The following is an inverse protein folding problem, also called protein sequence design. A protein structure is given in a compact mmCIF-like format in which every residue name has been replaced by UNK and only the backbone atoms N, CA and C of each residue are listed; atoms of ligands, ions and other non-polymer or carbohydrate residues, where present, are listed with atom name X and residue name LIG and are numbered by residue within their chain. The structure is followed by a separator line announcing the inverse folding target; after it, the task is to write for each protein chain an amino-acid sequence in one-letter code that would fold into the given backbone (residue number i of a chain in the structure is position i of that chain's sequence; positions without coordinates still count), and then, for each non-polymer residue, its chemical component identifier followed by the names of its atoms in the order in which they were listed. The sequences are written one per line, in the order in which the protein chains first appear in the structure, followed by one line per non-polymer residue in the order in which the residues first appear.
data_IF_548411858974
#
_entry.id   IF_548411858974
#
_cell.length_a   1.000
_cell.length_b   1.000
_cell.length_c   1.000
_cell.angle_alpha   90.00
_cell.angle_beta   90.00
_cell.angle_gamma   90.00
#
_symmetry.space_group_name_H-M   'P 1'
#
loop_
_entity.id
_entity.type
_entity.pdbx_description
1 polymer ?
#
# COMPACT_ATOMS: atom_id res chain seq x y z
N UNK A 1 23.24 0.51 -11.18
CA UNK A 1 24.01 -0.42 -10.18
C UNK A 1 23.53 -1.32 -10.96
N UNK A 2 24.17 -2.64 -11.46
CA UNK A 2 23.71 -4.08 -11.82
C UNK A 2 23.59 -4.72 -10.43
N UNK A 3 22.99 -5.28 -10.28
CA UNK A 3 23.05 -6.23 -9.29
C UNK A 3 23.54 -7.70 -9.21
N UNK A 4 24.45 -7.61 -9.54
CA UNK A 4 25.56 -8.69 -10.02
C UNK A 4 24.87 -10.15 -10.43
N UNK A 5 24.94 -10.81 -9.10
CA UNK A 5 24.69 -12.51 -9.16
C UNK A 5 22.94 -12.72 -9.10
N UNK A 6 22.42 -11.37 -8.87
CA UNK A 6 20.79 -11.24 -9.19
C UNK A 6 20.28 -11.52 -10.29
N UNK A 7 19.19 -11.88 -10.53
CA UNK A 7 18.26 -12.11 -11.76
C UNK A 7 16.53 -11.70 -11.17
N UNK A 8 15.84 -11.02 -12.29
CA UNK A 8 14.15 -10.70 -11.64
C UNK A 8 14.02 -11.69 -12.46
N UNK A 9 12.71 -12.40 -12.07
CA UNK A 9 11.91 -12.91 -12.38
C UNK A 9 10.22 -12.63 -12.51
N UNK A 10 9.77 -12.67 -13.25
CA UNK A 10 8.29 -12.85 -13.35
C UNK A 10 7.31 -13.43 -13.03
N UNK A 11 6.55 -13.39 -12.26
CA UNK A 11 5.64 -15.23 -12.19
C UNK A 11 4.44 -14.25 -12.44
N UNK A 12 3.85 -15.55 -13.55
CA UNK A 12 2.80 -15.37 -14.41
C UNK A 12 1.84 -16.45 -13.54
N UNK A 13 0.76 -15.52 -12.78
CA UNK A 13 0.06 -16.79 -12.18
C UNK A 13 -0.58 -16.67 -12.74
N UNK A 14 -1.20 -18.28 -13.02
CA UNK A 14 -2.01 -19.08 -13.42
C UNK A 14 -3.46 -19.19 -13.05
N UNK A 15 -3.51 -20.04 -12.02
CA UNK A 15 -4.34 -20.24 -10.64
C UNK A 15 -3.70 -20.33 -9.56
N UNK A 16 -4.70 -19.73 -8.28
CA UNK A 16 -4.31 -20.13 -7.11
C UNK A 16 -5.39 -21.04 -6.27
N UNK A 17 -4.60 -21.54 -5.24
CA UNK A 17 -5.34 -22.51 -3.83
C UNK A 17 -5.22 -22.34 -3.16
N UNK A 18 -6.69 -21.09 -2.52
CA UNK A 18 -6.82 -20.42 -1.22
C UNK A 18 -7.37 -21.40 0.06
N UNK A 19 -6.48 -21.86 1.00
CA UNK A 19 -7.09 -22.64 2.27
C UNK A 19 -6.99 -21.26 3.17
N UNK A 20 -8.74 -21.39 3.67
CA UNK A 20 -8.99 -20.37 4.55
C UNK A 20 -9.15 -21.02 6.09
N UNK A 21 -8.89 -21.97 6.50
CA UNK A 21 -9.23 -22.26 7.26
C UNK A 21 -10.81 -23.75 7.19
N UNK A 22 -10.82 -24.13 8.34
CA UNK A 22 -12.08 -25.32 8.84
C UNK A 22 -12.75 -25.98 7.38
N UNK A 23 -11.43 -26.50 6.33
CA UNK A 23 -12.52 -27.32 5.17
C UNK A 23 -12.60 -26.06 4.18
N UNK A 24 -12.70 -24.73 4.19
CA UNK A 24 -12.73 -24.21 3.40
C UNK A 24 -11.70 -23.71 2.08
N UNK A 25 -11.74 -24.14 0.89
CA UNK A 25 -10.39 -24.45 -0.07
C UNK A 25 -11.30 -23.56 -1.33
N UNK A 26 -10.73 -22.43 -2.12
CA UNK A 26 -11.18 -22.59 -2.79
C UNK A 26 -10.31 -22.55 -4.08
N UNK A 27 -10.57 -22.88 -4.82
CA UNK A 27 -9.54 -22.56 -6.52
C UNK A 27 -10.15 -21.39 -7.43
N UNK A 28 -9.15 -20.66 -6.87
CA UNK A 28 -9.22 -19.33 -7.82
C UNK A 28 -8.76 -19.10 -9.29
N UNK A 29 -9.46 -18.60 -10.68
CA UNK A 29 -8.65 -18.72 -11.57
C UNK A 29 -7.84 -16.97 -11.36
N UNK A 30 -7.36 -16.54 -12.58
CA UNK A 30 -6.21 -15.72 -12.78
C UNK A 30 -6.83 -14.55 -12.23
N UNK A 31 -8.14 -13.83 -12.57
CA UNK A 31 -8.70 -12.87 -12.94
C UNK A 31 -9.31 -12.76 -11.62
N UNK A 32 -9.65 -13.47 -10.54
CA UNK A 32 -9.79 -13.46 -8.98
C UNK A 32 -8.74 -13.13 -8.31
N UNK A 33 -7.64 -12.65 -8.56
CA UNK A 33 -6.79 -12.28 -7.58
C UNK A 33 -5.58 -11.69 -8.34
N UNK A 34 -5.68 -11.35 -9.27
CA UNK A 34 -4.79 -10.14 -10.27
C UNK A 34 -5.58 -9.11 -10.44
N UNK A 35 -5.22 -7.67 -9.86
CA UNK A 35 -5.79 -6.56 -9.88
C UNK A 35 -4.90 -5.55 -11.06
N UNK A 36 -5.87 -5.47 -11.71
CA UNK A 36 -5.35 -5.11 -13.00
C UNK A 36 -6.36 -4.32 -13.94
N UNK A 37 -5.88 -3.39 -14.93
CA UNK A 37 -7.27 -2.13 -15.30
C UNK A 37 -6.23 -0.99 -15.35
N UNK A 38 -7.26 0.34 -16.13
CA UNK A 38 -6.62 1.12 -16.85
C UNK A 38 -6.43 2.29 -15.10
N UNK A 39 -6.80 2.26 -14.03
CA UNK A 39 -6.57 2.63 -12.91
C UNK A 39 -5.13 2.21 -12.37
N UNK A 40 -4.44 0.97 -12.80
CA UNK A 40 -3.34 0.55 -11.80
C UNK A 40 -2.35 1.29 -12.65
N UNK A 41 -2.66 1.20 -14.22
CA UNK A 41 -1.70 1.98 -15.00
C UNK A 41 -1.58 3.77 -14.98
N UNK A 42 -2.87 4.27 -14.71
CA UNK A 42 -2.47 5.55 -14.01
C UNK A 42 -1.83 5.84 -13.08
N UNK A 43 -2.14 5.04 -12.22
CA UNK A 43 -1.42 4.94 -10.95
C UNK A 43 0.21 4.84 -11.05
N UNK A 44 0.30 3.62 -11.50
CA UNK A 44 1.50 3.43 -11.97
C UNK A 44 2.85 4.46 -12.90
N UNK A 45 1.99 5.44 -13.49
CA UNK A 45 2.28 6.23 -13.98
C UNK A 45 2.66 7.85 -13.30
N UNK A 46 2.12 7.83 -12.13
CA UNK A 46 2.61 8.75 -11.02
C UNK A 46 2.77 8.14 -9.86
N UNK A 47 2.92 7.28 -9.76
CA UNK A 47 3.47 6.76 -8.26
C UNK A 47 4.70 7.37 -7.63
N UNK A 48 5.98 7.20 -8.19
CA UNK A 48 7.14 7.70 -8.16
C UNK A 48 7.20 9.20 -7.48
N UNK A 49 6.52 9.64 -8.08
CA UNK A 49 6.50 11.48 -8.07
C UNK A 49 5.80 11.69 -6.57
N UNK A 50 4.70 10.80 -5.94
CA UNK A 50 3.54 10.40 -5.13
C UNK A 50 4.41 10.33 -3.86
N UNK A 51 5.35 8.90 -4.06
CA UNK A 51 6.00 8.30 -3.02
C UNK A 51 7.14 9.34 -2.92
N UNK A 52 8.32 10.25 -3.72
CA UNK A 52 9.19 10.96 -3.54
C UNK A 52 8.46 12.05 -2.54
N UNK A 53 7.38 13.08 -2.97
CA UNK A 53 6.46 13.56 -2.39
C UNK A 53 6.65 13.59 -0.65
N UNK A 54 5.55 12.16 -0.97
CA UNK A 54 5.44 11.88 0.57
C UNK A 54 6.78 11.67 1.70
N UNK A 55 8.03 10.86 0.96
CA UNK A 55 8.95 10.66 1.87
C UNK A 55 9.51 11.79 1.66
N UNK A 56 9.65 13.05 1.18
CA UNK A 56 10.32 14.53 1.32
C UNK A 56 10.08 14.77 2.51
N UNK A 57 8.37 15.17 2.04
CA UNK A 57 7.52 16.42 2.70
C UNK A 57 6.77 16.03 3.95
N UNK A 58 6.28 14.64 4.01
CA UNK A 58 4.96 14.40 4.87
C UNK A 58 5.97 13.32 5.44
N UNK A 59 6.55 13.02 6.48
CA UNK A 59 7.07 12.26 7.17
C UNK A 59 6.16 12.25 8.91
N UNK A 60 5.86 13.09 9.39
CA UNK A 60 4.77 13.11 10.40
C UNK A 60 3.52 12.25 10.41
N UNK A 61 2.83 12.34 8.71
CA UNK A 61 1.74 12.01 8.03
C UNK A 61 2.46 10.74 7.99
N UNK A 62 3.19 10.36 7.37
CA UNK A 62 3.80 8.67 7.42
C UNK A 62 4.05 7.68 8.85
N UNK A 63 4.26 8.73 9.51
CA UNK A 63 4.52 7.49 11.28
C UNK A 63 3.39 8.07 11.74
N UNK A 64 2.47 8.79 11.68
CA UNK A 64 0.63 8.88 11.86
C UNK A 64 -0.20 7.74 10.97
N UNK A 65 0.39 7.32 10.15
CA UNK A 65 -0.38 6.22 9.12
C UNK A 65 0.14 4.94 9.61
N UNK A 66 1.09 4.67 10.08
CA UNK A 66 2.18 3.98 10.70
C UNK A 66 1.09 2.95 11.85
N UNK A 67 1.26 3.98 13.06
CA UNK A 67 1.04 4.03 14.34
C UNK A 67 -0.87 4.18 14.03
N UNK A 68 -1.20 4.62 13.24
CA UNK A 68 -3.21 5.04 13.57
C UNK A 68 -3.74 3.62 12.97
N UNK A 69 -3.15 3.99 11.77
CA UNK A 69 -3.67 2.45 10.49
C UNK A 69 -3.26 1.35 10.69
N UNK A 70 -2.01 1.50 10.49
CA UNK A 70 -0.71 0.32 10.36
C UNK A 70 -1.08 -0.65 11.47
N UNK A 71 -1.03 0.20 13.14
CA UNK A 71 -0.83 -0.66 14.42
C UNK A 71 0.67 -0.56 14.31
N UNK A 72 1.17 -0.25 14.05
CA UNK A 72 2.78 -0.34 13.63
C UNK A 72 3.46 0.56 15.09
N UNK A 73 4.40 -0.36 15.22
CA UNK A 73 5.33 0.11 16.69
C UNK A 73 6.74 0.52 15.70
N UNK A 74 7.19 1.70 16.08
CA UNK A 74 8.45 1.98 16.05
C UNK A 74 8.51 3.33 14.91
N UNK A 75 9.67 4.14 14.42
CA UNK A 75 9.80 5.43 13.88
C UNK A 75 10.83 5.01 12.56
N UNK A 76 11.02 6.12 11.55
CA UNK A 76 11.71 5.66 10.34
C UNK A 76 10.61 5.30 9.04
N UNK A 77 9.66 5.57 9.57
CA UNK A 77 8.94 4.76 8.23
C UNK A 77 8.90 5.32 6.92
N UNK A 78 9.16 5.19 5.83
CA UNK A 78 8.96 5.44 4.60
C UNK A 78 7.62 4.86 3.60
N UNK A 79 6.95 5.43 3.06
CA UNK A 79 6.20 5.02 1.83
C UNK A 79 7.20 4.52 1.10
N UNK A 80 6.23 2.94 0.87
CA UNK A 80 7.26 2.12 -0.52
C UNK A 80 6.16 1.91 -1.79
N UNK A 81 5.52 2.03 -1.81
CA UNK A 81 3.83 1.73 -2.79
C UNK A 81 3.05 2.43 -2.52
N UNK A 82 2.35 2.77 -3.66
CA UNK A 82 0.78 2.91 -3.74
C UNK A 82 -0.59 1.92 -4.33
N UNK A 83 -1.15 1.64 -4.15
CA UNK A 83 -2.18 0.92 -5.09
C UNK A 83 -3.56 1.40 -4.66
N UNK A 84 -4.48 0.98 -5.97
CA UNK A 84 -5.86 1.34 -5.89
C UNK A 84 -6.30 1.26 -4.35
N UNK A 85 -5.91 0.02 -3.75
CA UNK A 85 -6.58 -0.34 -1.92
C UNK A 85 -5.90 0.10 -1.18
N UNK A 86 -4.75 0.80 -1.30
CA UNK A 86 -4.29 1.38 -0.50
C UNK A 86 -2.54 1.60 -0.44
N UNK A 87 -1.56 1.48 0.95
CA UNK A 87 0.00 2.37 0.59
C UNK A 87 0.63 1.16 1.83
N UNK A 88 1.64 0.38 0.91
CA UNK A 88 2.22 0.32 1.84
C UNK A 88 4.28 1.17 2.01
N UNK A 89 4.23 0.77 3.87
CA UNK A 89 5.30 1.34 4.12
C UNK A 89 6.25 0.18 4.87
N UNK A 90 7.48 0.54 4.86
CA UNK A 90 8.84 -0.13 5.30
C UNK A 90 9.57 1.03 6.62
N UNK A 91 9.86 -0.04 7.38
CA UNK A 91 11.15 0.95 8.15
C UNK A 91 12.12 -0.66 8.25
N UNK A 92 13.49 -0.61 8.62
CA UNK A 92 14.40 -0.91 8.86
C UNK A 92 14.28 -2.20 8.80
N UNK A 93 14.01 -2.78 9.63
CA UNK A 93 12.80 -4.76 9.72
C UNK A 93 11.50 -5.04 9.72
N UNK A 94 11.29 -3.99 9.35
CA UNK A 94 9.30 -4.41 9.32
C UNK A 94 8.69 -3.53 8.02
N UNK A 95 7.54 -4.07 7.68
CA UNK A 95 6.64 -3.48 6.71
C UNK A 95 5.01 -3.38 7.59
N UNK A 96 4.52 -2.59 6.94
CA UNK A 96 3.27 -2.61 7.13
C UNK A 96 2.35 -2.29 6.43
N UNK A 97 1.06 -2.60 5.98
CA UNK A 97 0.15 -2.47 4.62
C UNK A 97 -0.85 -1.71 5.40
N UNK A 98 -1.45 -0.53 4.77
CA UNK A 98 -2.17 -0.16 5.26
C UNK A 98 -3.62 0.38 4.01
N UNK A 99 -4.99 0.06 4.03
CA UNK A 99 -5.55 0.36 3.10
C UNK A 99 -6.66 1.21 3.66
N UNK A 100 -6.90 2.04 2.29
CA UNK A 100 -7.90 3.13 2.13
C UNK A 100 -9.31 2.74 2.89
N UNK A 101 -9.88 3.63 3.03
CA UNK A 101 -11.14 3.49 3.68
C UNK A 101 -12.31 2.93 2.85
N UNK A 102 -11.87 3.00 1.44
CA UNK A 102 -12.47 2.87 0.23
C UNK A 102 -11.29 2.34 -0.88
N UNK A 103 -11.48 1.60 -2.17
CA UNK A 103 -10.55 1.52 -3.20
C UNK A 103 -10.87 2.62 -3.75
N UNK A 104 -9.59 3.51 -4.16
CA UNK A 104 -9.66 4.75 -5.32
C UNK A 104 -10.30 4.38 -6.72
N UNK A 105 -11.19 4.78 -7.44
CA UNK A 105 -11.76 4.86 -8.45
C UNK A 105 -11.35 5.63 -9.62
N UNK A 106 -10.25 6.29 -9.17
CA UNK A 106 -9.46 7.29 -10.26
C UNK A 106 -8.11 8.06 -9.46
N UNK A 107 -7.03 7.49 -10.13
CA UNK A 107 -5.83 7.93 -9.36
C UNK A 107 -5.41 9.93 -8.71
N UNK A 108 -6.16 10.64 -9.17
CA UNK A 108 -6.43 11.82 -8.89
C UNK A 108 -6.74 11.83 -7.51
N UNK A 109 -7.59 10.69 -7.22
CA UNK A 109 -8.21 10.51 -5.92
C UNK A 109 -7.08 10.30 -4.65
N UNK A 110 -6.06 9.55 -4.97
CA UNK A 110 -5.03 9.54 -4.01
C UNK A 110 -4.48 10.21 -2.91
N UNK A 111 -4.53 11.69 -3.37
CA UNK A 111 -3.98 12.87 -2.46
C UNK A 111 -4.94 13.07 -1.80
N UNK A 112 -6.42 13.53 -2.15
CA UNK A 112 -7.44 13.99 -1.09
C UNK A 112 -7.34 12.65 -0.31
N UNK A 113 -7.08 11.36 -0.28
CA UNK A 113 -7.91 10.31 0.60
C UNK A 113 -6.21 10.60 1.61
N UNK A 114 -5.20 10.26 1.26
CA UNK A 114 -4.24 10.83 2.36
C UNK A 114 -4.34 11.71 3.07
N UNK A 115 -4.93 13.17 2.62
CA UNK A 115 -5.46 13.98 3.36
C UNK A 115 -5.90 13.76 4.63
N UNK A 116 -7.76 13.39 4.35
CA UNK A 116 -8.55 12.96 5.14
C UNK A 116 -7.90 12.11 6.01
N UNK A 117 -7.26 10.73 5.09
CA UNK A 117 -6.69 9.78 6.40
C UNK A 117 -5.90 11.29 7.83
N UNK A 118 -5.20 11.25 7.45
CA UNK A 118 -4.22 12.40 8.31
C UNK A 118 -5.41 13.62 9.10
N UNK A 119 -6.29 13.62 8.57
CA UNK A 119 -6.95 14.20 9.92
C UNK A 119 -7.70 13.50 10.47
N UNK A 120 -7.92 12.25 10.27
CA UNK A 120 -8.46 11.18 10.97
C UNK A 120 -7.57 10.95 12.19
N UNK A 121 -6.51 10.67 11.73
CA UNK A 121 -5.36 10.13 12.66
C UNK A 121 -5.13 11.15 13.68
N UNK A 122 -5.13 12.31 12.98
CA UNK A 122 -4.30 13.29 14.14
C UNK A 122 -5.60 13.83 14.67
N UNK A 123 -7.39 13.56 15.04
CA UNK A 123 -8.52 13.65 15.65
C UNK A 123 -8.43 12.59 16.07
N UNK A 124 -8.11 11.91 16.00
CA UNK A 124 -7.84 10.50 17.15
C UNK A 124 -6.35 10.78 18.21
N UNK A 125 -5.46 11.30 17.71
CA UNK A 125 -4.43 11.43 18.89
C UNK A 125 -4.71 12.31 19.96
N UNK A 126 -5.88 13.50 19.69
CA UNK A 126 -6.05 14.43 20.44
C UNK A 126 -6.77 14.10 21.56
N UNK A 127 -7.68 12.93 21.41
CA UNK A 127 -9.10 12.13 22.21
C UNK A 127 -8.34 11.28 23.07
N UNK A 128 -7.11 11.08 23.06
CA UNK A 128 -6.29 10.27 23.83
C UNK A 128 -5.37 10.65 25.14
#
# INVERSE_FOLDING_TARGET
AELGDFSFFRLEPGRASLNGGFGKAYLLERDDFIIGGALVEELAGSEQAALDHMNADHRDAIALYARHFGRAAGDGWTVTGFDADGMDLAAPDATCRIFFPQPLQAARELRSVLVEMAKTGRAAEQER
#
